data_IF_817376245161
#
_entry.id   IF_817376245161
#
_cell.length_a   1.000
_cell.length_b   1.000
_cell.length_c   1.000
_cell.angle_alpha   90.00
_cell.angle_beta   90.00
_cell.angle_gamma   90.00
#
_symmetry.space_group_name_H-M   'P 1'
#
loop_
_entity.id
_entity.type
_entity.pdbx_description
1 polymer ?
#
# COMPACT_ATOMS: atom_id res chain seq x y z
N UNK A 1 3.01 14.84 3.44
CA UNK A 1 3.21 15.15 2.18
C UNK A 1 2.29 15.19 1.18
N UNK A 2 2.31 16.37 0.72
CA UNK A 2 1.38 16.87 0.01
C UNK A 2 0.90 16.11 -1.27
N UNK A 3 -0.38 16.20 -1.95
CA UNK A 3 -0.97 15.41 -2.76
C UNK A 3 0.31 15.66 -4.61
N UNK A 4 0.31 17.02 -4.36
CA UNK A 4 1.53 17.06 -5.74
C UNK A 4 2.85 16.32 -5.30
N UNK A 5 3.66 16.38 -4.21
CA UNK A 5 4.82 15.86 -4.05
C UNK A 5 4.62 14.70 -4.38
N UNK A 6 3.89 13.74 -4.27
CA UNK A 6 3.41 11.89 -4.63
C UNK A 6 3.67 11.86 -5.97
N UNK A 7 2.85 12.91 -6.51
CA UNK A 7 2.53 12.65 -8.11
C UNK A 7 3.79 12.64 -8.93
N UNK A 8 4.94 13.70 -8.44
CA UNK A 8 5.79 13.89 -9.06
C UNK A 8 6.53 12.67 -8.96
N UNK A 9 6.82 12.28 -7.83
CA UNK A 9 7.62 11.09 -7.02
C UNK A 9 7.02 9.47 -8.17
N UNK A 10 5.86 9.70 -7.86
CA UNK A 10 5.11 8.17 -9.03
C UNK A 10 6.23 8.74 -10.20
N UNK A 11 6.12 9.76 -10.96
CA UNK A 11 6.69 10.10 -12.55
C UNK A 11 8.24 9.87 -12.75
N UNK A 12 8.81 10.04 -11.61
CA UNK A 12 10.51 9.61 -11.46
C UNK A 12 10.71 8.10 -11.20
N UNK A 13 9.86 7.27 -10.64
CA UNK A 13 9.81 6.11 -10.45
C UNK A 13 9.26 5.47 -11.48
N UNK A 14 8.33 5.72 -12.26
CA UNK A 14 8.04 4.89 -13.47
C UNK A 14 8.77 4.97 -14.74
N UNK A 15 9.92 6.54 -14.51
CA UNK A 15 10.93 6.68 -15.65
C UNK A 15 12.14 5.22 -15.33
N UNK A 16 11.96 4.56 -14.06
CA UNK A 16 12.74 3.42 -14.18
C UNK A 16 12.63 2.09 -14.89
N UNK A 17 13.21 1.59 -15.34
CA UNK A 17 12.76 0.13 -15.35
C UNK A 17 12.85 -0.66 -14.17
N UNK A 18 11.48 -1.14 -13.85
CA UNK A 18 10.51 -1.98 -13.40
C UNK A 18 11.13 -3.25 -13.46
N UNK A 19 11.07 -4.13 -12.30
CA UNK A 19 10.79 -5.77 -12.18
C UNK A 19 9.35 -6.12 -12.11
N UNK A 20 9.22 -6.96 -12.96
CA UNK A 20 7.64 -7.64 -12.95
C UNK A 20 7.30 -8.08 -11.63
N UNK A 21 7.96 -8.41 -10.67
CA UNK A 21 7.72 -8.70 -9.17
C UNK A 21 7.81 -7.65 -8.01
N UNK A 22 7.60 -6.56 -9.00
CA UNK A 22 8.19 -4.97 -7.91
C UNK A 22 6.85 -4.21 -7.72
N UNK A 23 6.66 -4.35 -6.26
CA UNK A 23 5.30 -3.55 -5.82
C UNK A 23 5.69 -1.52 -5.08
N UNK A 24 5.00 -0.94 -5.73
CA UNK A 24 4.81 -0.01 -5.12
C UNK A 24 4.41 0.63 -4.13
N UNK A 25 5.57 1.09 -3.12
CA UNK A 25 4.84 1.06 -1.71
C UNK A 25 4.72 3.04 -1.60
N UNK A 26 3.69 2.97 -1.26
CA UNK A 26 2.98 4.63 -0.57
C UNK A 26 3.01 4.47 1.01
N UNK A 27 3.28 5.99 1.05
CA UNK A 27 2.95 6.50 2.66
C UNK A 27 2.84 7.41 2.61
N UNK A 28 1.62 7.00 3.63
CA UNK A 28 0.55 8.77 4.21
C UNK A 28 0.49 8.67 5.42
N UNK A 29 0.40 9.95 6.67
CA UNK A 29 0.23 9.97 7.66
C UNK A 29 -1.61 9.68 8.01
N UNK A 30 -1.42 9.13 8.93
CA UNK A 30 -3.37 8.88 9.53
C UNK A 30 -4.08 9.77 8.87
N UNK A 31 -5.14 9.78 8.56
CA UNK A 31 -6.24 10.77 7.80
C UNK A 31 -5.72 11.65 6.74
N UNK A 32 -4.73 11.44 6.56
CA UNK A 32 -4.69 12.01 4.92
C UNK A 32 -5.32 11.04 4.12
N UNK A 33 -5.62 12.10 2.82
CA UNK A 33 -6.38 11.61 1.85
C UNK A 33 -5.54 11.45 0.79
N UNK A 34 -5.11 10.01 0.35
CA UNK A 34 -3.97 9.97 -0.56
C UNK A 34 -4.74 9.30 -1.76
N UNK A 35 -6.44 9.01 -1.61
CA UNK A 35 -7.19 8.44 -2.63
C UNK A 35 -7.65 9.11 -3.64
N UNK A 36 -7.43 10.98 -3.87
CA UNK A 36 -6.95 11.71 -4.30
C UNK A 36 -5.74 11.58 -5.47
N UNK A 37 -4.73 11.69 -4.55
CA UNK A 37 -3.22 11.59 -4.93
C UNK A 37 -3.21 10.24 -5.99
N UNK A 38 -3.23 9.08 -5.77
CA UNK A 38 -3.55 7.89 -6.29
C UNK A 38 -4.13 7.80 -7.73
N UNK A 39 -5.94 8.26 -7.73
CA UNK A 39 -6.63 8.52 -8.31
C UNK A 39 -6.35 9.60 -9.74
N UNK A 40 -5.27 10.59 -9.17
CA UNK A 40 -4.92 11.56 -10.42
C UNK A 40 -3.73 10.71 -10.78
N UNK A 41 -2.75 9.56 -9.83
CA UNK A 41 -1.98 9.34 -10.94
C UNK A 41 -2.27 8.57 -12.06
N UNK A 42 -3.27 7.67 -11.42
CA UNK A 42 -3.64 6.50 -12.23
C UNK A 42 -4.53 7.38 -13.42
N UNK A 43 -5.30 7.99 -13.29
CA UNK A 43 -5.57 8.89 -14.32
C UNK A 43 -4.85 9.21 -15.38
N UNK A 44 -3.55 9.78 -15.12
CA UNK A 44 -2.74 10.16 -15.92
C UNK A 44 -1.94 9.51 -16.33
N UNK A 45 -2.22 7.96 -16.11
CA UNK A 45 -1.74 6.83 -17.01
C UNK A 45 -0.23 6.41 -16.06
N UNK A 46 0.16 7.10 -15.10
CA UNK A 46 1.19 6.55 -13.98
C UNK A 46 1.34 5.23 -13.61
N UNK A 47 0.51 4.76 -13.67
CA UNK A 47 0.14 3.38 -13.39
C UNK A 47 -0.16 2.69 -14.23
N UNK A 48 1.01 1.34 -15.01
CA UNK A 48 0.86 0.27 -15.99
C UNK A 48 -0.01 -0.38 -15.75
N UNK A 49 -0.84 -1.35 -16.22
CA UNK A 49 -1.85 -2.92 -16.11
C UNK A 49 -1.04 -3.34 -15.37
N UNK A 50 -1.28 -4.13 -14.44
CA UNK A 50 -0.39 -4.83 -13.53
C UNK A 50 0.12 -4.66 -12.20
N UNK A 51 0.18 -3.05 -12.05
CA UNK A 51 1.49 -2.28 -11.43
C UNK A 51 0.65 -2.94 -9.61
N UNK A 52 1.19 -3.64 -8.79
CA UNK A 52 0.59 -3.63 -7.63
C UNK A 52 0.85 -2.33 -6.62
N UNK A 53 0.04 -1.43 -6.42
CA UNK A 53 0.53 -0.57 -5.54
C UNK A 53 -0.03 -0.52 -4.04
N UNK A 54 0.58 -0.32 -3.22
CA UNK A 54 0.75 -0.36 -1.65
C UNK A 54 0.28 0.90 -1.47
N UNK A 55 -0.75 1.24 -0.31
CA UNK A 55 -0.53 1.99 0.76
C UNK A 55 -0.91 2.27 2.15
N UNK A 56 0.52 2.40 2.74
CA UNK A 56 0.34 2.42 4.39
C UNK A 56 0.13 3.61 5.54
N UNK A 57 -0.36 3.13 6.31
CA UNK A 57 -0.70 4.75 7.51
C UNK A 57 0.74 4.66 7.75
N UNK A 58 1.95 5.83 7.74
CA UNK A 58 3.03 6.14 8.71
C UNK A 58 2.71 6.78 9.86
N UNK A 59 3.19 5.58 11.15
CA UNK A 59 2.59 5.83 12.58
C UNK A 59 3.91 6.02 13.35
N UNK A 60 5.27 6.43 12.62
CA UNK A 60 6.69 7.02 13.20
C UNK A 60 6.02 8.84 13.12
N UNK A 61 6.88 9.57 14.24
CA UNK A 61 6.79 10.69 14.44
C UNK A 61 7.37 11.44 13.28
N UNK A 62 8.48 11.02 12.66
CA UNK A 62 8.88 11.76 11.60
C UNK A 62 8.06 11.86 10.35
N UNK A 63 8.90 11.98 9.37
CA UNK A 63 7.91 12.41 8.03
C UNK A 63 7.89 10.92 7.06
N UNK A 64 7.34 10.51 6.72
CA UNK A 64 6.67 9.45 6.16
C UNK A 64 8.21 8.93 5.09
N UNK A 65 8.24 7.96 4.73
CA UNK A 65 9.22 7.27 3.80
C UNK A 65 8.91 7.87 2.50
N UNK A 66 10.01 7.46 2.03
CA UNK A 66 9.92 8.17 0.11
C UNK A 66 9.27 6.94 -0.63
N UNK A 67 7.77 7.24 -1.24
CA UNK A 67 7.39 5.92 -2.08
C UNK A 67 8.75 5.48 -2.59
N UNK A 68 8.36 4.61 -2.94
CA UNK A 68 9.49 3.77 -3.86
C UNK A 68 9.23 1.96 -4.08
N UNK A 69 9.36 1.58 -4.64
CA UNK A 69 9.45 0.08 -5.34
C UNK A 69 9.80 -1.04 -4.11
N UNK A 70 9.27 -2.01 -4.17
CA UNK A 70 10.01 -3.22 -3.05
C UNK A 70 9.37 -4.67 -3.90
N UNK A 71 10.33 -5.21 -3.83
CA UNK A 71 9.94 -6.73 -4.59
C UNK A 71 9.50 -7.51 -2.74
N UNK A 72 10.13 -7.28 -1.80
CA UNK A 72 9.78 -8.38 -0.69
C UNK A 72 9.65 -7.30 0.46
N UNK A 73 8.13 -7.28 0.62
CA UNK A 73 7.82 -6.33 1.61
C UNK A 73 8.30 -7.18 2.96
N UNK A 74 8.70 -8.06 3.95
CA UNK A 74 9.05 -8.33 4.89
C UNK A 74 10.95 -7.95 4.75
N UNK A 75 11.81 -7.97 3.61
CA UNK A 75 12.68 -7.26 3.61
C UNK A 75 13.52 -6.15 3.32
N UNK A 76 12.63 -6.06 2.55
CA UNK A 76 13.08 -4.16 2.09
C UNK A 76 12.38 -3.04 2.85
N UNK A 77 11.26 -3.46 3.74
CA UNK A 77 10.72 -2.72 4.87
C UNK A 77 11.87 -2.50 6.42
N UNK A 78 11.91 -1.44 7.19
CA UNK A 78 12.53 -1.88 7.82
C UNK A 78 11.83 -1.96 8.96
N UNK A 79 12.10 -2.03 10.21
CA UNK A 79 11.29 -2.63 11.35
C UNK A 79 9.81 -1.33 11.57
N UNK A 80 10.31 0.16 11.72
CA UNK A 80 9.42 0.92 11.53
C UNK A 80 8.69 0.82 10.75
N UNK A 81 8.66 0.89 9.76
CA UNK A 81 7.95 0.56 7.92
C UNK A 81 6.89 -0.21 8.43
N UNK A 82 7.41 -2.22 8.44
CA UNK A 82 6.66 -3.02 8.83
C UNK A 82 5.68 -2.33 10.35
N UNK A 83 6.69 -2.28 11.29
CA UNK A 83 5.12 -1.65 12.77
C UNK A 83 4.17 -0.93 12.08
N UNK A 84 4.64 0.22 11.19
CA UNK A 84 3.42 0.85 10.95
C UNK A 84 2.76 0.19 9.65
N UNK A 85 2.70 -0.92 9.12
CA UNK A 85 1.83 -1.78 8.17
C UNK A 85 0.89 -2.24 8.60
N UNK A 86 1.70 -2.88 10.12
CA UNK A 86 1.03 -3.96 11.15
C UNK A 86 -0.11 -3.05 11.43
N UNK A 87 0.12 -1.93 11.95
CA UNK A 87 -0.70 -1.33 13.04
C UNK A 87 -1.86 -0.71 12.08
N UNK A 88 -1.64 -0.61 10.81
CA UNK A 88 -2.94 -0.33 9.19
C UNK A 88 -3.78 -1.80 9.40
N UNK A 89 -3.09 -2.57 9.43
CA UNK A 89 -4.01 -3.96 8.99
C UNK A 89 -4.45 -4.20 10.49
N UNK A 90 -4.31 -4.16 11.47
CA UNK A 90 -4.51 -4.23 13.09
C UNK A 90 -6.31 -3.32 13.04
N UNK A 91 -5.97 -1.95 12.61
CA UNK A 91 -7.37 -1.02 12.79
C UNK A 91 -8.13 -1.32 11.84
N UNK A 92 -7.86 -1.82 10.37
CA UNK A 92 -8.95 -2.62 9.48
C UNK A 92 -9.37 -3.56 10.55
N UNK A 93 -9.07 -4.95 10.83
CA UNK A 93 -9.36 -5.50 11.36
C UNK A 93 -10.43 -5.45 12.38
N UNK A 94 -10.09 -4.30 13.48
CA UNK A 94 -10.94 -3.83 14.64
C UNK A 94 -12.12 -3.33 13.82
N UNK A 95 -11.90 -2.40 12.84
CA UNK A 95 -12.85 -1.69 12.32
C UNK A 95 -13.63 -2.53 11.43
N UNK A 96 -13.36 -3.44 11.12
CA UNK A 96 -14.56 -4.74 10.65
C UNK A 96 -14.92 -5.66 11.32
N UNK A 97 -14.47 -5.98 12.39
CA UNK A 97 -15.12 -6.39 13.68
C UNK A 97 -16.20 -5.32 14.29
N UNK A 98 -16.38 -3.93 14.38
CA UNK A 98 -16.85 -3.34 14.82
C UNK A 98 -18.71 -3.07 13.84
N UNK A 99 -17.81 -3.82 12.57
CA UNK A 99 -19.31 -3.57 11.73
C UNK A 99 -19.48 -4.64 10.48
N UNK A 100 -18.97 -6.08 11.43
CA UNK A 100 -19.43 -7.51 10.67
C UNK A 100 -20.55 -8.42 11.67
N UNK A 101 -21.08 -8.45 12.18
CA UNK A 101 -21.69 -9.93 12.58
C UNK A 101 -21.65 -11.31 11.20
N UNK A 102 -20.46 -11.50 10.98
CA UNK A 102 -20.37 -12.17 9.49
C UNK A 102 -19.56 -13.51 10.18
N UNK A 103 -20.09 -14.23 10.06
CA UNK A 103 -19.41 -16.00 10.60
C UNK A 103 -18.00 -15.80 10.19
N UNK A 104 -17.00 -16.53 11.24
CA UNK A 104 -16.06 -17.04 10.64
C UNK A 104 -15.70 -17.67 9.93
N UNK A 105 -16.36 -17.76 8.74
CA UNK A 105 -16.00 -18.79 7.97
C UNK A 105 -14.16 -19.20 7.61
N UNK A 106 -13.59 -19.76 7.73
CA UNK A 106 -12.10 -19.89 7.38
C UNK A 106 -12.57 -19.88 5.57
N UNK A 107 -11.80 -19.11 4.94
CA UNK A 107 -11.18 -18.66 3.50
C UNK A 107 -10.38 -19.31 3.39
N UNK A 108 -10.29 -20.82 2.73
CA UNK A 108 -8.92 -21.78 2.31
C UNK A 108 -8.79 -21.63 0.85
N UNK A 109 -9.27 -20.17 0.37
CA UNK A 109 -8.50 -19.74 -0.69
C UNK A 109 -7.44 -18.75 -0.32
N UNK A 110 -7.51 -18.02 0.79
CA UNK A 110 -6.41 -17.43 1.06
C UNK A 110 -5.36 -18.38 1.54
N UNK A 111 -5.01 -19.36 1.43
CA UNK A 111 -3.71 -19.52 1.87
C UNK A 111 -3.11 -20.50 0.78
N UNK A 112 -3.88 -20.04 -0.64
CA UNK A 112 -3.23 -20.33 -1.76
C UNK A 112 -2.13 -19.00 -2.53
N UNK A 113 -2.56 -17.81 -2.06
CA UNK A 113 -2.13 -16.74 -2.26
C UNK A 113 -1.05 -16.66 -1.19
N UNK A 114 0.08 -15.84 -2.75
CA UNK A 114 1.28 -15.28 -2.36
C UNK A 114 1.06 -14.06 -1.26
N UNK A 115 1.99 -13.90 -0.16
CA UNK A 115 1.86 -12.90 1.00
C UNK A 115 1.88 -11.42 0.76
N UNK A 116 2.16 -11.39 -0.95
CA UNK A 116 2.23 -10.01 -1.62
C UNK A 116 0.77 -9.66 -1.89
N UNK A 117 0.35 -11.13 -2.85
CA UNK A 117 -1.37 -11.10 -2.93
C UNK A 117 -2.56 -10.60 -2.11
N UNK A 118 -1.91 -11.67 -0.79
CA UNK A 118 -2.39 -11.25 0.66
C UNK A 118 -2.57 -9.68 1.13
N UNK A 119 -0.83 -8.54 0.69
CA UNK A 119 -0.75 -7.30 0.98
C UNK A 119 -1.86 -6.62 -0.05
N UNK A 120 -1.62 -6.99 -1.56
CA UNK A 120 -2.45 -6.34 -2.13
C UNK A 120 -3.84 -6.06 -1.87
N UNK A 121 -4.43 -7.42 -1.29
CA UNK A 121 -6.37 -7.28 -1.06
C UNK A 121 -6.37 -6.48 -0.11
N UNK A 122 -5.12 -6.27 0.83
CA UNK A 122 -5.77 -5.75 2.91
C UNK A 122 -5.11 -4.16 2.08
N UNK A 123 -4.46 -3.73 1.79
CA UNK A 123 -3.71 -2.61 1.54
C UNK A 123 -3.49 -1.88 0.05
N UNK A 124 -3.84 -2.76 -1.08
CA UNK A 124 -4.16 -2.61 -2.14
C UNK A 124 -4.54 -0.90 -2.37
N UNK A 125 -4.46 -0.65 -3.56
CA UNK A 125 -4.97 0.72 -3.90
C UNK A 125 -5.14 0.48 -5.58
N UNK A 126 -6.58 0.03 -5.47
CA UNK A 126 -7.29 -0.04 -7.35
C UNK A 126 -6.97 1.67 -8.10
N UNK A 127 -5.55 0.84 -9.14
CA UNK A 127 -5.13 1.40 -10.72
C UNK A 127 -6.54 1.33 -11.56
#
# INVERSE_FOLDING_TARGET
>A
MTTRSITTRIEKLEARRRNDDEMLMLWRKPGADIDAAVSSANKAGMFGSGDLVLCGEWHGEDDPPAARWVQRIKSDLTEPEMGSLYKTLKKMVVDRSDNSGTEDMPAPYLSHLSDETLWQLAIGVRT
#
